data_IF_962950874099
#
_entry.id   IF_962950874099
#
_cell.length_a   1.000
_cell.length_b   1.000
_cell.length_c   1.000
_cell.angle_alpha   90.00
_cell.angle_beta   90.00
_cell.angle_gamma   90.00
#
_symmetry.space_group_name_H-M   'P 1'
#
loop_
_entity.id
_entity.type
_entity.pdbx_description
1 polymer ?
#
# COMPACT_ATOMS: atom_id res chain seq x y z
N UNK A 1 -17.64 -30.08 48.39
CA UNK A 1 -17.09 -29.86 46.52
C UNK A 1 -17.16 -28.38 46.43
N UNK A 2 -16.53 -27.93 46.53
CA UNK A 2 -15.06 -26.70 46.55
C UNK A 2 -15.77 -26.03 44.90
N UNK A 3 -16.03 -24.51 44.89
CA UNK A 3 -16.31 -24.19 43.59
C UNK A 3 -15.05 -22.94 43.26
N UNK A 4 -14.65 -23.94 42.48
CA UNK A 4 -13.08 -23.36 41.86
C UNK A 4 -13.70 -21.31 41.19
N UNK A 5 -12.45 -20.45 41.52
CA UNK A 5 -12.77 -19.21 40.50
C UNK A 5 -11.53 -19.81 39.48
N UNK A 6 -12.19 -19.04 38.64
CA UNK A 6 -11.58 -19.46 37.41
C UNK A 6 -12.41 -17.93 36.12
N UNK A 7 -11.78 -16.64 36.68
CA UNK A 7 -12.38 -15.81 35.32
C UNK A 7 -11.78 -14.72 36.03
N UNK A 8 -10.35 -14.78 36.29
CA UNK A 8 -9.35 -13.54 36.26
C UNK A 8 -8.11 -14.27 34.95
N UNK A 9 -7.84 -14.12 33.67
CA UNK A 9 -6.96 -14.86 32.78
C UNK A 9 -6.86 -13.76 31.56
N UNK A 10 -8.04 -13.58 30.81
CA UNK A 10 -8.39 -12.95 29.46
C UNK A 10 -8.02 -11.41 29.31
N UNK A 11 -7.04 -10.83 30.06
CA UNK A 11 -7.09 -9.29 30.08
C UNK A 11 -5.27 -9.00 30.48
N UNK A 12 -4.67 -10.15 29.84
CA UNK A 12 -3.05 -10.28 30.23
C UNK A 12 -2.11 -10.10 29.17
N UNK A 13 -2.38 -9.84 27.56
CA UNK A 13 -1.93 -10.46 26.68
C UNK A 13 -1.36 -8.90 25.81
N UNK A 14 -1.99 -7.41 26.40
CA UNK A 14 -1.62 -6.17 25.88
C UNK A 14 -1.28 -4.89 26.56
N UNK A 15 -0.30 -5.18 27.51
CA UNK A 15 0.34 -4.54 28.31
C UNK A 15 1.50 -4.58 28.46
N UNK A 16 2.60 -4.77 27.47
CA UNK A 16 4.00 -4.35 27.55
C UNK A 16 3.53 -2.77 28.51
N UNK A 17 4.24 -2.97 29.71
CA UNK A 17 4.20 -1.10 30.77
C UNK A 17 4.57 -0.17 30.00
N UNK A 18 4.01 1.13 30.00
CA UNK A 18 4.50 1.85 28.86
C UNK A 18 5.95 2.07 29.37
N UNK A 19 6.60 3.21 28.20
CA UNK A 19 7.51 3.62 28.32
C UNK A 19 7.89 4.91 30.31
N UNK A 20 9.14 4.14 30.56
CA UNK A 20 9.51 5.10 31.21
C UNK A 20 8.99 6.88 31.69
N UNK A 21 8.08 7.36 32.83
CA UNK A 21 7.63 8.82 32.78
C UNK A 21 8.89 9.08 32.94
N UNK A 22 8.83 10.11 31.99
CA UNK A 22 9.85 11.21 32.10
C UNK A 22 9.77 12.19 33.25
N UNK A 23 10.52 12.58 34.23
CA UNK A 23 10.41 12.84 35.39
C UNK A 23 9.89 14.63 35.15
N UNK A 24 9.18 15.05 35.48
CA UNK A 24 8.24 16.21 35.24
C UNK A 24 7.72 16.78 33.91
N UNK A 25 7.13 15.92 33.07
CA UNK A 25 6.95 15.63 31.94
C UNK A 25 5.18 15.31 32.37
N UNK A 26 3.74 15.86 31.25
CA UNK A 26 3.02 15.71 31.35
C UNK A 26 2.96 14.11 30.68
N UNK A 27 1.90 13.46 30.57
CA UNK A 27 1.55 11.66 30.22
C UNK A 27 0.91 11.88 28.79
N UNK A 28 0.03 13.04 29.08
CA UNK A 28 -0.47 13.53 27.96
C UNK A 28 0.32 14.52 26.76
N UNK A 29 0.39 14.43 25.67
CA UNK A 29 0.99 15.48 24.45
C UNK A 29 0.12 15.99 23.94
N UNK A 30 0.30 17.52 23.40
CA UNK A 30 -0.68 18.46 23.33
C UNK A 30 -1.11 17.56 21.64
N UNK A 31 -2.17 17.68 20.94
CA UNK A 31 -2.30 17.79 19.83
C UNK A 31 -1.39 18.53 18.80
N UNK A 32 -0.59 18.58 17.60
CA UNK A 32 0.38 19.05 16.93
C UNK A 32 1.16 18.57 15.92
N UNK A 33 1.92 19.31 15.31
CA UNK A 33 3.02 19.06 14.70
C UNK A 33 3.71 19.54 16.08
N UNK A 34 4.96 18.39 16.50
CA UNK A 34 5.84 18.02 17.49
C UNK A 34 7.76 17.99 16.76
N UNK A 35 8.02 18.74 17.69
CA UNK A 35 9.56 18.57 17.22
C UNK A 35 10.17 17.91 18.50
N UNK A 36 11.28 17.58 18.49
CA UNK A 36 12.53 17.16 19.81
C UNK A 36 11.48 16.57 20.70
N UNK A 37 10.47 15.86 20.86
CA UNK A 37 9.93 15.42 22.12
C UNK A 37 10.90 14.29 22.45
N UNK A 38 11.81 14.35 23.66
CA UNK A 38 12.17 13.31 24.02
C UNK A 38 11.13 12.12 24.49
N UNK A 39 12.06 11.11 24.31
CA UNK A 39 10.78 9.64 24.68
C UNK A 39 11.38 8.86 25.42
N UNK A 40 13.21 8.18 25.58
CA UNK A 40 14.19 7.71 26.23
C UNK A 40 15.40 8.19 26.25
N UNK A 41 16.26 8.86 27.73
CA UNK A 41 17.36 9.17 27.25
C UNK A 41 17.33 10.74 27.21
N UNK A 42 18.52 10.72 26.00
CA UNK A 42 18.61 12.22 24.86
C UNK A 42 17.74 11.77 23.86
N UNK A 43 17.39 10.42 23.56
CA UNK A 43 16.71 10.25 21.94
C UNK A 43 15.22 11.04 22.04
N UNK A 44 15.07 11.07 20.97
CA UNK A 44 13.98 12.43 20.80
C UNK A 44 13.20 12.13 19.18
N UNK A 45 11.83 12.30 19.03
CA UNK A 45 11.26 12.35 17.65
C UNK A 45 10.20 13.53 17.49
N UNK A 46 10.05 13.74 16.49
CA UNK A 46 9.43 14.58 15.81
C UNK A 46 8.34 13.37 15.60
N UNK A 47 6.82 14.44 15.87
CA UNK A 47 5.61 14.31 15.19
C UNK A 47 4.90 14.73 15.08
N UNK A 48 3.71 14.47 14.24
CA UNK A 48 2.12 15.15 13.83
C UNK A 48 0.99 14.34 14.38
N UNK A 49 0.50 14.93 15.32
CA UNK A 49 -0.59 13.95 16.17
C UNK A 49 -1.49 14.69 16.15
N UNK A 50 -2.17 15.35 14.74
CA UNK A 50 -3.44 16.02 14.84
C UNK A 50 -5.04 15.87 15.89
N UNK A 51 -5.58 17.14 16.25
CA UNK A 51 -6.74 16.33 17.35
C UNK A 51 -7.82 16.34 16.66
N UNK A 52 -8.92 16.24 17.11
CA UNK A 52 -10.30 15.06 16.62
C UNK A 52 -10.42 14.05 16.63
N UNK A 53 -10.85 13.20 15.62
CA UNK A 53 -11.01 11.89 16.07
C UNK A 53 -9.07 11.07 16.07
N UNK A 54 -8.86 9.89 16.62
CA UNK A 54 -7.97 9.32 16.90
C UNK A 54 -7.64 8.83 15.16
N UNK A 55 -6.39 9.07 15.19
CA UNK A 55 -5.61 8.24 14.00
C UNK A 55 -4.78 7.26 14.19
N UNK A 56 -4.97 5.83 12.81
CA UNK A 56 -3.97 4.93 13.38
C UNK A 56 -2.27 5.46 13.17
N UNK A 57 -1.15 4.90 14.25
CA UNK A 57 0.04 5.73 13.80
C UNK A 57 1.08 4.96 13.04
N UNK A 58 1.78 5.44 12.43
CA UNK A 58 3.01 5.60 11.64
C UNK A 58 4.20 5.46 12.46
N UNK A 59 4.97 4.92 12.68
CA UNK A 59 6.42 5.21 12.88
C UNK A 59 7.86 4.88 12.10
N UNK A 60 7.98 6.15 11.65
CA UNK A 60 9.26 6.43 11.34
C UNK A 60 10.56 5.64 11.19
N UNK A 61 11.36 4.95 11.07
CA UNK A 61 12.57 4.57 11.26
C UNK A 61 13.59 4.71 9.75
N UNK A 62 14.46 5.58 10.27
CA UNK A 62 15.61 6.16 9.59
C UNK A 62 16.42 5.07 9.22
N UNK A 63 17.27 5.34 8.14
CA UNK A 63 18.60 3.91 8.16
C UNK A 63 19.88 4.69 8.56
N UNK A 64 20.73 3.98 8.93
CA UNK A 64 21.80 4.25 9.21
C UNK A 64 22.52 5.59 9.10
N UNK A 65 22.77 6.42 8.18
CA UNK A 65 23.11 7.99 7.61
C UNK A 65 22.18 8.66 7.77
N UNK A 66 20.95 8.18 8.17
CA UNK A 66 19.99 9.64 8.29
C UNK A 66 19.84 9.74 10.16
N UNK A 67 18.61 10.61 9.74
CA UNK A 67 18.14 11.44 11.11
C UNK A 67 16.88 11.03 11.09
N UNK A 68 15.84 11.52 12.32
CA UNK A 68 13.94 11.81 12.53
C UNK A 68 13.80 12.51 11.19
N UNK A 69 15.04 13.19 10.31
CA UNK A 69 14.33 14.63 9.65
C UNK A 69 14.25 14.18 8.18
N UNK A 70 15.21 13.04 8.04
CA UNK A 70 15.89 12.68 6.34
C UNK A 70 14.62 12.14 5.69
N UNK A 71 13.47 11.88 6.33
CA UNK A 71 12.14 11.26 5.67
C UNK A 71 10.99 11.71 5.53
N UNK A 72 10.99 12.79 6.20
CA UNK A 72 9.70 13.17 6.73
C UNK A 72 9.08 14.66 5.47
N UNK A 73 9.92 14.23 4.66
CA UNK A 73 9.40 15.49 3.72
C UNK A 73 8.35 14.71 2.31
N UNK A 74 9.35 13.38 2.04
CA UNK A 74 8.78 11.96 1.32
C UNK A 74 7.39 12.11 1.75
N UNK A 75 7.07 11.43 2.83
CA UNK A 75 5.74 10.72 3.71
C UNK A 75 5.28 11.57 4.57
N UNK A 76 4.91 12.83 4.31
CA UNK A 76 4.09 13.76 4.92
C UNK A 76 2.89 13.40 3.96
N UNK A 77 2.66 13.93 2.96
CA UNK A 77 1.61 14.20 2.20
C UNK A 77 0.61 13.11 2.02
N UNK A 78 1.71 12.09 2.41
CA UNK A 78 1.26 10.27 1.74
C UNK A 78 0.87 9.94 2.84
N UNK A 79 1.19 10.34 4.42
CA UNK A 79 0.67 9.65 5.83
C UNK A 79 -0.59 10.89 5.95
N UNK A 80 -0.63 11.77 5.69
CA UNK A 80 -1.91 13.03 5.87
C UNK A 80 -3.02 12.49 4.83
N UNK A 81 -3.05 12.44 3.78
CA UNK A 81 -3.58 11.55 3.11
C UNK A 81 -4.52 10.45 3.63
N UNK A 82 -3.70 9.23 4.08
CA UNK A 82 -4.12 8.28 4.55
C UNK A 82 -4.72 8.28 5.96
N UNK A 83 -4.57 9.42 6.37
CA UNK A 83 -5.18 9.71 7.58
C UNK A 83 -4.72 9.08 8.80
N UNK A 84 -3.12 9.30 8.84
CA UNK A 84 -2.53 8.43 9.95
C UNK A 84 -1.52 10.01 10.61
N UNK A 85 -1.50 9.47 12.08
CA UNK A 85 -0.65 10.29 13.03
C UNK A 85 0.68 9.45 12.39
N UNK A 86 1.95 10.57 12.69
CA UNK A 86 3.24 9.82 12.03
C UNK A 86 4.24 10.69 13.45
N UNK A 87 5.36 9.82 13.39
CA UNK A 87 6.32 9.65 14.61
C UNK A 87 7.69 9.30 13.98
N UNK A 88 8.52 10.24 13.75
CA UNK A 88 10.13 10.29 13.46
C UNK A 88 10.72 10.00 14.40
N UNK A 89 11.48 8.55 14.39
CA UNK A 89 12.33 8.51 15.85
C UNK A 89 13.94 8.93 15.62
N UNK A 90 14.79 9.46 16.50
CA UNK A 90 16.55 9.11 16.31
C UNK A 90 16.42 7.68 17.30
N UNK A 91 17.54 6.84 17.12
CA UNK A 91 17.79 5.60 17.69
C UNK A 91 19.09 5.25 17.48
N UNK A 92 19.70 4.58 18.58
CA UNK A 92 20.77 3.85 18.64
C UNK A 92 21.28 2.82 18.07
N UNK A 93 20.10 1.51 18.39
CA UNK A 93 19.56 0.47 18.14
C UNK A 93 18.60 0.14 18.72
N UNK A 94 18.02 -1.66 18.07
CA UNK A 94 16.86 -1.81 17.83
C UNK A 94 15.77 -1.59 19.20
N UNK A 95 16.92 -1.91 20.41
CA UNK A 95 15.71 -1.68 21.10
C UNK A 95 15.07 -0.50 21.64
N UNK A 96 16.11 0.80 21.23
CA UNK A 96 15.43 2.17 21.29
C UNK A 96 14.26 1.96 20.90
N UNK A 97 13.91 1.84 19.47
CA UNK A 97 13.21 1.37 18.58
C UNK A 97 11.65 0.44 19.16
N UNK A 98 12.05 -0.32 19.83
CA UNK A 98 11.07 -0.64 20.60
C UNK A 98 10.41 0.04 21.99
N UNK A 99 11.47 0.82 22.64
CA UNK A 99 11.18 2.24 23.03
C UNK A 99 10.26 2.92 22.75
N UNK A 100 10.21 3.42 21.55
CA UNK A 100 9.92 4.52 21.27
C UNK A 100 8.42 3.98 20.68
N UNK A 101 8.57 2.68 19.82
CA UNK A 101 6.94 2.08 19.70
C UNK A 101 6.31 2.08 20.92
N UNK A 102 6.88 1.77 22.19
CA UNK A 102 6.04 1.96 23.81
C UNK A 102 5.77 3.06 23.96
N UNK A 103 6.81 3.93 24.13
CA UNK A 103 6.47 5.69 24.07
C UNK A 103 4.83 6.16 23.20
N UNK A 104 5.44 5.76 22.14
CA UNK A 104 4.00 6.41 21.28
C UNK A 104 2.55 5.79 21.60
N UNK A 105 2.99 4.40 21.80
CA UNK A 105 1.53 3.68 21.68
C UNK A 105 1.20 3.45 23.74
N UNK A 106 1.56 4.41 24.22
CA UNK A 106 1.37 4.37 26.04
C UNK A 106 -0.17 5.21 25.66
N UNK A 107 -0.93 4.30 26.41
CA UNK A 107 -2.41 5.06 26.30
C UNK A 107 -2.72 6.04 26.74
N UNK A 108 -3.39 7.27 26.25
CA UNK A 108 -3.63 8.55 26.06
C UNK A 108 -2.31 9.63 26.33
N UNK A 109 -0.86 9.16 25.78
CA UNK A 109 -0.01 9.83 25.67
C UNK A 109 -0.52 10.96 24.10
N UNK A 110 -1.23 10.57 23.13
CA UNK A 110 -0.99 10.99 21.75
C UNK A 110 -2.18 10.69 21.73
N UNK A 111 -3.09 11.39 20.18
CA UNK A 111 -4.36 11.15 20.04
C UNK A 111 -4.65 10.04 18.78
N UNK A 112 -4.21 8.59 19.09
CA UNK A 112 -4.06 7.42 18.60
C UNK A 112 -4.73 6.46 18.31
N UNK A 113 -5.34 5.79 17.88
CA UNK A 113 -5.91 4.60 17.73
C UNK A 113 -4.61 3.65 17.58
N UNK A 114 -5.06 1.99 18.73
CA UNK A 114 -3.82 1.39 18.89
C UNK A 114 -3.11 0.75 17.74
N UNK A 115 -3.95 0.77 16.08
CA UNK A 115 -3.20 0.13 15.13
C UNK A 115 -1.85 1.16 14.83
N UNK A 116 -0.89 0.79 14.53
CA UNK A 116 0.26 0.93 14.09
C UNK A 116 0.73 0.43 13.28
N UNK A 117 1.78 1.05 11.63
CA UNK A 117 2.42 0.41 10.80
C UNK A 117 3.75 1.14 11.38
N UNK A 118 4.89 0.14 10.66
CA UNK A 118 6.70 0.90 10.86
C UNK A 118 6.82 0.78 9.21
N UNK A 119 7.33 2.19 9.37
CA UNK A 119 7.94 2.13 7.86
C UNK A 119 9.89 2.40 8.16
N UNK A 120 10.60 1.49 7.43
CA UNK A 120 11.66 1.58 7.45
C UNK A 120 12.42 1.87 6.67
N UNK A 121 13.92 2.37 6.60
CA UNK A 121 14.91 2.32 5.40
C UNK A 121 15.79 2.45 5.67
N UNK A 122 16.45 1.53 4.53
CA UNK A 122 17.93 1.12 4.70
C UNK A 122 17.90 0.00 5.90
N UNK A 123 18.63 0.76 6.62
CA UNK A 123 18.64 -0.43 8.01
C UNK A 123 17.65 -0.15 8.90
N UNK A 124 17.19 0.51 9.02
CA UNK A 124 15.88 0.79 10.24
C UNK A 124 14.54 0.03 8.98
N UNK A 125 14.48 -0.54 7.47
CA UNK A 125 13.67 -1.21 7.21
C UNK A 125 13.89 -2.91 7.72
N UNK A 126 15.30 -3.21 8.42
CA UNK A 126 15.71 -4.83 8.78
C UNK A 126 15.00 -4.75 10.27
N UNK A 127 15.43 -3.28 10.74
CA UNK A 127 14.88 -3.36 12.19
C UNK A 127 13.30 -3.50 12.78
N UNK A 128 12.85 -2.68 11.45
CA UNK A 128 11.37 -2.20 11.01
C UNK A 128 10.15 -4.04 11.08
N UNK A 129 10.88 -4.58 10.01
CA UNK A 129 10.69 -6.27 9.66
C UNK A 129 10.82 -6.45 10.76
N UNK A 130 11.79 -6.75 11.59
CA UNK A 130 12.60 -7.90 12.78
C UNK A 130 11.12 -7.35 14.04
N UNK A 131 11.23 -6.30 14.42
CA UNK A 131 9.99 -5.91 14.77
C UNK A 131 8.48 -6.21 15.12
N UNK A 132 8.73 -6.60 13.94
CA UNK A 132 6.75 -7.17 13.70
C UNK A 132 7.06 -8.26 12.87
N UNK A 133 7.96 -9.05 13.37
CA UNK A 133 7.80 -10.52 13.60
C UNK A 133 7.43 -11.05 15.09
N UNK A 134 7.58 -10.18 16.12
CA UNK A 134 7.17 -10.23 17.13
C UNK A 134 5.69 -9.98 17.48
N UNK A 135 4.64 -9.55 16.34
CA UNK A 135 3.95 -9.46 16.19
C UNK A 135 3.27 -7.43 17.01
N UNK A 136 2.14 -7.66 16.96
CA UNK A 136 1.09 -5.90 17.71
C UNK A 136 1.29 -5.24 16.77
N UNK A 137 1.53 -4.95 15.09
CA UNK A 137 1.61 -3.90 14.36
C UNK A 137 0.76 -4.64 13.19
N UNK A 138 0.19 -3.79 12.46
CA UNK A 138 -0.97 -3.98 11.32
C UNK A 138 0.40 -4.35 9.97
N UNK A 139 1.42 -3.19 9.98
CA UNK A 139 1.98 -3.68 8.59
C UNK A 139 3.36 -3.01 8.90
N UNK A 140 4.54 -3.30 7.79
CA UNK A 140 6.12 -2.89 7.85
C UNK A 140 5.37 -2.14 6.21
N UNK A 141 6.27 -1.24 6.63
CA UNK A 141 6.74 -0.71 4.67
C UNK A 141 8.02 -0.28 4.65
N UNK A 142 9.04 -1.02 3.79
CA UNK A 142 9.94 -0.63 3.83
C UNK A 142 10.54 0.20 2.61
N UNK A 143 11.70 1.19 2.50
CA UNK A 143 12.23 1.66 1.39
C UNK A 143 13.65 0.89 0.87
N UNK A 144 14.32 0.50 0.01
CA UNK A 144 15.57 0.23 -0.42
C UNK A 144 16.38 -0.78 0.88
N UNK A 145 15.79 -1.60 1.25
CA UNK A 145 16.06 -2.64 2.55
C UNK A 145 17.76 -2.86 2.37
N UNK A 146 18.37 -2.62 3.62
CA UNK A 146 19.68 -3.35 3.36
C UNK A 146 19.27 -4.29 4.12
N UNK A 147 19.65 -5.60 3.61
CA UNK A 147 19.94 -7.05 4.16
C UNK A 147 21.09 -7.77 4.28
N UNK A 148 21.77 -7.37 4.63
CA UNK A 148 22.96 -7.89 4.13
C UNK A 148 23.64 -9.29 5.33
N UNK A 149 22.73 -9.37 6.12
CA UNK A 149 22.66 -10.48 7.35
C UNK A 149 21.38 -11.07 7.39
N UNK A 150 20.35 -10.92 6.45
CA UNK A 150 19.00 -11.75 6.95
C UNK A 150 18.91 -12.90 5.99
N UNK A 151 20.18 -13.05 5.35
CA UNK A 151 20.31 -14.61 5.37
C UNK A 151 20.50 -15.93 5.86
N UNK A 152 21.03 -15.43 7.33
CA UNK A 152 21.23 -16.44 8.12
C UNK A 152 20.04 -16.63 9.17
N UNK A 153 19.36 -17.55 8.89
CA UNK A 153 18.33 -18.19 10.27
C UNK A 153 16.74 -18.28 9.56
N UNK A 154 15.88 -19.30 9.09
CA UNK A 154 14.47 -18.93 10.05
C UNK A 154 14.50 -19.11 11.16
N UNK A 155 14.26 -18.43 12.27
CA UNK A 155 14.14 -19.43 13.27
C UNK A 155 12.33 -19.69 13.24
N UNK A 156 12.18 -20.71 12.92
CA UNK A 156 11.02 -21.52 13.40
C UNK A 156 11.04 -21.47 14.89
N UNK A 157 10.40 -20.17 15.31
CA UNK A 157 9.90 -20.15 16.48
C UNK A 157 8.71 -19.73 16.13
N UNK A 158 7.38 -20.80 16.44
CA UNK A 158 6.09 -20.03 16.58
C UNK A 158 5.83 -19.28 17.62
N UNK A 159 5.25 -17.98 17.25
CA UNK A 159 4.86 -17.15 18.40
C UNK A 159 3.35 -17.36 18.34
N UNK A 160 3.01 -18.45 18.78
CA UNK A 160 1.43 -18.49 19.36
C UNK A 160 0.75 -17.55 19.94
N UNK A 161 -1.05 -17.92 19.61
CA UNK A 161 -1.63 -17.84 20.10
C UNK A 161 -2.13 -15.73 19.65
N UNK A 162 -3.03 -15.69 18.62
CA UNK A 162 -3.92 -14.34 18.60
C UNK A 162 -3.44 -13.40 17.80
N UNK A 163 -2.03 -13.15 17.66
CA UNK A 163 -1.46 -12.28 16.75
C UNK A 163 -1.55 -12.55 14.85
N UNK A 164 -2.84 -11.09 14.24
CA UNK A 164 -2.24 -10.95 13.39
C UNK A 164 -1.30 -10.79 12.42
N UNK A 165 -0.97 -11.91 11.60
CA UNK A 165 0.49 -11.87 10.74
C UNK A 165 0.69 -10.48 9.94
N UNK A 166 1.81 -9.71 9.59
CA UNK A 166 1.66 -8.21 9.57
C UNK A 166 2.00 -8.40 8.10
N UNK A 167 1.04 -7.22 7.35
CA UNK A 167 1.36 -7.22 5.97
C UNK A 167 2.71 -6.49 5.85
N UNK A 168 3.50 -6.60 4.44
CA UNK A 168 4.97 -6.32 4.13
C UNK A 168 4.60 -5.82 3.21
N UNK A 169 5.04 -4.24 2.53
CA UNK A 169 5.31 -3.77 1.52
C UNK A 169 6.48 -3.35 1.46
N UNK A 170 6.94 -3.57 0.19
CA UNK A 170 8.33 -3.11 -0.11
C UNK A 170 8.65 -2.15 -1.28
N UNK A 171 9.10 -1.36 -1.24
CA UNK A 171 9.36 -0.43 -2.10
C UNK A 171 11.24 -0.43 -2.49
N UNK A 172 11.91 -0.61 -3.73
CA UNK A 172 12.88 -1.09 -4.13
C UNK A 172 13.31 -0.16 -5.51
N UNK A 173 14.38 0.61 -5.00
CA UNK A 173 14.85 1.17 -6.44
C UNK A 173 15.57 0.09 -7.51
N UNK A 174 15.33 0.34 -8.63
CA UNK A 174 15.84 -0.63 -9.60
C UNK A 174 17.64 -0.52 -9.69
N UNK A 175 17.85 1.07 -9.43
CA UNK A 175 18.99 1.58 -9.56
C UNK A 175 20.01 1.41 -8.55
N UNK A 176 19.50 0.67 -7.16
CA UNK A 176 20.10 0.85 -6.17
C UNK A 176 21.51 0.09 -6.21
N UNK A 177 22.51 0.49 -6.51
CA UNK A 177 24.02 -0.12 -6.40
C UNK A 177 24.03 -0.70 -4.91
N UNK A 178 23.83 0.24 -4.15
CA UNK A 178 24.81 -0.07 -2.60
C UNK A 178 23.71 -1.20 -2.14
N UNK A 179 22.39 -1.68 -2.24
CA UNK A 179 21.40 -2.70 -1.80
C UNK A 179 20.93 -2.94 -2.63
N UNK A 180 21.39 -3.94 -3.63
CA UNK A 180 21.16 -4.56 -5.13
C UNK A 180 19.15 -5.26 -4.69
N UNK A 181 18.28 -4.86 -5.82
CA UNK A 181 16.69 -5.12 -5.07
C UNK A 181 16.52 -6.55 -5.22
N UNK A 182 16.91 -7.61 -5.53
CA UNK A 182 17.12 -8.88 -5.69
C UNK A 182 16.96 -9.75 -4.00
N UNK A 183 17.72 -8.99 -3.42
CA UNK A 183 18.02 -9.59 -2.17
C UNK A 183 16.43 -9.23 -0.82
N UNK A 184 15.95 -8.31 -1.42
CA UNK A 184 14.47 -7.17 -0.87
C UNK A 184 13.16 -8.30 -1.77
N UNK A 185 13.38 -8.60 -2.94
CA UNK A 185 12.61 -9.39 -3.62
C UNK A 185 12.54 -10.87 -3.02
N UNK A 186 13.70 -11.06 -2.96
CA UNK A 186 14.05 -12.57 -2.70
C UNK A 186 13.35 -12.78 -1.34
N UNK A 187 13.33 -12.15 -0.83
CA UNK A 187 12.79 -11.97 1.33
C UNK A 187 11.47 -12.02 1.10
N UNK A 188 10.99 -10.50 0.22
CA UNK A 188 9.61 -10.74 -0.06
C UNK A 188 8.74 -11.82 -0.15
N UNK A 189 9.36 -12.99 -1.56
CA UNK A 189 8.51 -14.30 -1.70
C UNK A 189 8.91 -14.94 -0.98
N UNK A 190 9.35 -14.62 0.26
CA UNK A 190 9.61 -15.79 1.31
C UNK A 190 8.43 -15.49 2.06
N UNK A 191 8.00 -14.17 2.77
CA UNK A 191 7.20 -13.70 3.63
C UNK A 191 5.72 -14.02 3.46
N UNK A 192 5.19 -13.97 4.27
CA UNK A 192 3.56 -14.32 3.80
C UNK A 192 3.14 -12.89 4.08
N UNK A 193 2.05 -12.39 2.99
CA UNK A 193 1.23 -11.20 2.68
C UNK A 193 2.22 -10.10 2.66
N UNK A 194 3.75 -10.61 1.39
CA UNK A 194 4.06 -9.36 0.96
C UNK A 194 3.80 -8.78 -0.54
N UNK A 195 4.13 -7.97 -0.46
CA UNK A 195 3.94 -6.73 -1.95
C UNK A 195 5.41 -6.61 -2.45
N UNK A 196 5.77 -6.46 -3.17
CA UNK A 196 7.21 -6.31 -3.61
C UNK A 196 6.81 -4.91 -4.93
N UNK A 197 7.47 -3.85 -4.91
CA UNK A 197 7.17 -3.00 -5.67
C UNK A 197 8.89 -2.41 -6.36
N UNK A 198 9.15 -3.04 -7.28
CA UNK A 198 10.30 -1.91 -8.01
C UNK A 198 10.60 -0.94 -8.47
N UNK A 199 11.05 0.12 -8.17
CA UNK A 199 10.79 1.50 -8.48
C UNK A 199 11.57 1.64 -9.59
N UNK A 200 11.53 1.75 -11.09
CA UNK A 200 12.39 2.03 -11.77
C UNK A 200 13.24 2.77 -11.82
N UNK A 201 14.96 3.03 -11.97
CA UNK A 201 15.30 3.90 -12.42
C UNK A 201 16.18 4.71 -11.25
N UNK A 202 14.80 4.28 -9.86
CA UNK A 202 15.57 4.86 -8.94
C UNK A 202 16.38 4.57 -7.70
N UNK A 203 17.24 5.21 -7.17
CA UNK A 203 18.69 4.95 -6.78
C UNK A 203 18.00 4.16 -5.02
N UNK A 204 19.48 4.10 -4.07
CA UNK A 204 18.93 3.21 -2.80
C UNK A 204 18.04 4.66 -1.45
N UNK A 205 18.54 5.88 -2.01
CA UNK A 205 17.99 6.70 -0.94
C UNK A 205 17.11 7.22 -1.84
N UNK A 206 15.39 6.83 -0.51
CA UNK A 206 14.44 7.30 -1.23
C UNK A 206 13.74 8.63 -0.85
N UNK A 207 14.82 9.17 -0.09
CA UNK A 207 14.55 10.54 0.17
C UNK A 207 14.52 11.95 -1.37
N UNK A 208 15.75 11.11 -2.11
CA UNK A 208 16.44 11.68 -3.57
C UNK A 208 15.39 11.09 -4.82
N UNK A 209 14.23 10.37 -4.60
CA UNK A 209 13.86 10.00 -5.47
C UNK A 209 13.36 11.03 -6.64
N UNK A 210 13.19 11.16 -7.24
CA UNK A 210 12.69 12.02 -8.31
C UNK A 210 11.09 12.19 -8.90
N UNK A 211 10.29 13.55 -9.09
CA UNK A 211 8.78 13.30 -9.30
C UNK A 211 8.68 11.86 -10.56
N UNK A 212 9.18 11.86 -11.02
CA UNK A 212 8.84 10.83 -12.06
C UNK A 212 8.84 9.37 -11.47
N UNK A 213 9.08 9.06 -10.69
CA UNK A 213 9.67 7.70 -9.36
C UNK A 213 8.15 7.69 -8.54
N UNK A 214 7.33 8.78 -8.45
CA UNK A 214 6.56 8.81 -7.75
C UNK A 214 5.27 8.21 -7.51
N UNK A 215 5.46 7.21 -8.09
CA UNK A 215 4.12 6.16 -8.65
C UNK A 215 3.69 5.94 -7.24
N UNK A 216 5.01 5.46 -6.41
CA UNK A 216 4.77 4.57 -4.94
C UNK A 216 4.18 5.81 -4.09
N UNK A 217 3.84 6.21 -3.74
CA UNK A 217 3.14 7.32 -3.17
C UNK A 217 1.97 6.74 -2.90
N UNK A 218 1.00 6.76 -4.26
CA UNK A 218 0.18 6.66 -4.37
C UNK A 218 -0.54 4.98 -3.89
N UNK A 219 0.56 4.27 -4.47
CA UNK A 219 0.65 2.49 -3.51
C UNK A 219 0.36 3.01 -2.40
N UNK A 220 1.09 3.33 -1.96
CA UNK A 220 1.34 3.49 -0.21
C UNK A 220 0.55 4.09 0.33
N UNK A 221 -0.15 4.87 -0.40
CA UNK A 221 -1.27 5.61 0.66
C UNK A 221 -2.66 4.77 0.27
N UNK A 222 -2.93 3.98 -0.72
CA UNK A 222 -3.55 3.19 -1.02
C UNK A 222 -3.94 1.83 0.07
N UNK A 223 -2.41 1.49 0.65
CA UNK A 223 -2.39 0.57 1.38
C UNK A 223 -2.35 0.96 2.62
N UNK A 224 -1.90 1.73 2.93
CA UNK A 224 -2.70 2.60 4.05
C UNK A 224 -3.54 3.25 4.65
N UNK A 225 -4.55 3.19 3.86
CA UNK A 225 -6.02 3.68 4.28
C UNK A 225 -6.81 2.08 4.47
N UNK A 226 -5.57 0.76 4.38
CA UNK A 226 -6.63 -0.47 4.31
C UNK A 226 -7.35 -0.47 3.23
N UNK A 227 -7.11 0.54 2.38
CA UNK A 227 -8.82 0.59 1.07
C UNK A 227 -8.04 0.31 -0.18
N UNK A 228 -8.06 -0.91 -0.13
CA UNK A 228 -7.48 -2.27 -1.64
C UNK A 228 -9.25 -1.54 -1.83
N UNK A 229 -10.27 -0.83 -1.82
CA UNK A 229 -11.46 -1.45 -1.84
C UNK A 229 -12.32 0.38 -2.44
N UNK A 230 -13.63 0.10 -2.90
CA UNK A 230 -14.31 1.27 -3.34
C UNK A 230 -13.50 1.71 -4.88
N UNK A 231 -14.20 2.99 -5.01
CA UNK A 231 -13.94 3.69 -6.08
C UNK A 231 -12.26 4.76 -5.90
N UNK A 232 -11.64 4.16 -6.89
CA UNK A 232 -10.22 4.60 -7.11
C UNK A 232 -10.46 6.24 -8.52
N UNK A 233 -9.60 6.83 -8.52
CA UNK A 233 -9.80 7.75 -9.60
C UNK A 233 -8.78 8.20 -10.21
N UNK A 234 -8.50 8.36 -11.51
CA UNK A 234 -7.74 9.22 -12.43
C UNK A 234 -6.79 8.76 -12.33
N UNK A 235 -6.45 7.24 -12.36
CA UNK A 235 -5.00 6.19 -12.57
C UNK A 235 -4.32 6.64 -13.95
N UNK A 236 -3.26 6.53 -13.80
CA UNK A 236 -2.76 7.51 -15.26
C UNK A 236 -2.03 5.84 -15.75
N UNK A 237 -2.23 5.27 -16.78
CA UNK A 237 -1.92 4.01 -16.72
C UNK A 237 -1.22 3.99 -18.33
N UNK A 238 -1.14 5.39 -18.92
CA UNK A 238 -0.02 5.02 -20.05
C UNK A 238 0.04 6.64 -20.51
N UNK A 239 1.32 7.23 -21.26
CA UNK A 239 1.44 8.56 -21.23
C UNK A 239 1.93 8.91 -22.42
N UNK A 240 1.06 8.25 -23.89
CA UNK A 240 1.43 8.47 -25.88
C UNK A 240 1.52 9.59 -25.78
N UNK A 241 2.81 10.12 -26.51
CA UNK A 241 3.00 11.24 -26.65
C UNK A 241 2.61 12.84 -25.67
N UNK A 242 3.56 12.79 -23.76
CA UNK A 242 3.00 12.78 -23.24
C UNK A 242 1.70 13.51 -22.44
N UNK A 243 0.95 12.97 -23.34
CA UNK A 243 -0.49 13.02 -22.89
C UNK A 243 -1.00 11.93 -21.94
N UNK A 244 -1.36 12.04 -20.47
CA UNK A 244 -1.90 10.97 -19.73
C UNK A 244 -2.78 10.12 -20.14
N UNK A 245 -3.27 9.21 -20.07
CA UNK A 245 -4.91 8.27 -20.10
C UNK A 245 -4.87 7.68 -19.03
N UNK A 246 -6.19 7.99 -18.56
CA UNK A 246 -6.44 7.88 -17.05
C UNK A 246 -7.59 6.72 -17.20
N UNK A 247 -7.21 5.90 -15.99
CA UNK A 247 -8.60 5.22 -15.56
C UNK A 247 -9.34 5.32 -14.18
N UNK A 248 -10.67 4.89 -13.67
CA UNK A 248 -11.19 5.08 -12.80
C UNK A 248 -11.06 3.62 -12.00
N UNK A 249 -11.10 3.17 -11.47
CA UNK A 249 -10.91 1.88 -10.74
C UNK A 249 -12.31 1.35 -9.32
N UNK A 250 -12.84 0.32 -9.68
CA UNK A 250 -13.65 0.19 -8.38
C UNK A 250 -13.12 -1.58 -7.83
N UNK A 251 -12.74 -1.39 -6.52
CA UNK A 251 -11.83 -2.60 -6.16
C UNK A 251 -13.50 -3.09 -4.88
N UNK A 252 -14.24 -4.09 -5.32
CA UNK A 252 -14.67 -5.29 -4.10
C UNK A 252 -14.57 -5.37 -2.50
N UNK A 253 -15.08 -5.41 -1.56
CA UNK A 253 -14.30 -5.99 -0.07
C UNK A 253 -14.65 -7.25 -0.41
N UNK A 254 -13.77 -8.06 -0.63
CA UNK A 254 -13.64 -9.52 -1.18
C UNK A 254 -12.27 -9.78 -0.43
N UNK A 255 -11.94 -11.02 0.65
CA UNK A 255 -10.45 -11.14 0.79
C UNK A 255 -9.99 -12.47 -0.03
N UNK A 256 -10.08 -12.12 -1.61
CA UNK A 256 -9.51 -12.61 -2.75
C UNK A 256 -9.65 -12.28 -3.56
N UNK A 257 -8.22 -12.95 -4.47
CA UNK A 257 -8.33 -12.72 -6.05
C UNK A 257 -9.31 -12.23 -6.99
N UNK A 258 -9.94 -10.86 -7.11
CA UNK A 258 -10.90 -10.77 -8.26
C UNK A 258 -10.80 -10.84 -9.50
N UNK A 259 -11.72 -11.45 -9.99
CA UNK A 259 -12.09 -11.43 -11.50
C UNK A 259 -12.05 -10.04 -11.51
N UNK A 260 -11.48 -9.67 -12.84
CA UNK A 260 -11.51 -8.17 -13.22
C UNK A 260 -12.04 -7.72 -14.52
N UNK A 261 -12.66 -6.83 -14.89
CA UNK A 261 -13.14 -6.42 -16.39
C UNK A 261 -12.83 -4.61 -16.13
N UNK A 262 -12.37 -4.55 -17.64
CA UNK A 262 -11.90 -3.19 -17.99
C UNK A 262 -13.19 -2.94 -19.08
N UNK A 263 -13.58 -1.71 -18.57
CA UNK A 263 -14.90 -1.14 -19.39
C UNK A 263 -14.19 -0.02 -20.42
N UNK A 264 -14.93 0.00 -21.87
CA UNK A 264 -14.16 0.46 -22.60
C UNK A 264 -15.26 1.63 -23.20
N UNK A 265 -15.85 2.34 -22.57
CA UNK A 265 -17.15 3.48 -22.81
C UNK A 265 -17.26 3.48 -24.82
N UNK A 266 -18.67 3.64 -25.19
CA UNK A 266 -19.05 3.99 -26.69
C UNK A 266 -18.66 5.19 -26.76
N UNK A 267 -19.74 5.99 -27.95
CA UNK A 267 -19.50 7.17 -28.40
C UNK A 267 -18.50 6.76 -29.72
N UNK A 268 -18.90 5.71 -30.55
CA UNK A 268 -18.35 5.98 -31.66
C UNK A 268 -16.73 6.37 -32.05
N UNK A 269 -15.94 5.96 -31.03
CA UNK A 269 -14.17 6.70 -31.11
C UNK A 269 -14.44 7.81 -30.83
N UNK A 270 -15.01 8.79 -31.18
CA UNK A 270 -14.95 9.99 -31.50
C UNK A 270 -15.48 11.06 -30.47
N UNK A 271 -16.23 10.10 -28.99
CA UNK A 271 -16.82 10.68 -27.98
C UNK A 271 -17.07 10.10 -27.09
N UNK A 272 -17.55 10.54 -25.37
CA UNK A 272 -17.24 9.70 -24.53
C UNK A 272 -16.05 9.95 -23.50
N UNK A 273 -16.03 9.42 -21.86
CA UNK A 273 -14.81 8.99 -21.72
C UNK A 273 -15.32 8.52 -20.13
N UNK A 274 -14.26 8.29 -19.78
CA UNK A 274 -14.57 6.69 -18.28
C UNK A 274 -15.88 6.76 -17.47
N UNK A 275 -16.46 7.50 -17.85
CA UNK A 275 -18.20 7.74 -17.36
C UNK A 275 -19.50 7.60 -17.86
N UNK A 276 -18.67 8.30 -18.82
CA UNK A 276 -20.18 8.66 -20.07
C UNK A 276 -20.34 6.95 -20.91
N UNK A 277 -21.50 6.51 -21.09
CA UNK A 277 -21.92 5.30 -21.81
C UNK A 277 -22.14 4.19 -21.06
N UNK A 278 -21.42 4.16 -19.98
CA UNK A 278 -20.80 2.87 -19.47
C UNK A 278 -21.45 3.31 -17.98
N UNK A 279 -21.70 4.27 -17.17
CA UNK A 279 -22.11 4.64 -15.77
C UNK A 279 -23.22 3.08 -15.27
N UNK A 280 -24.19 3.02 -15.87
CA UNK A 280 -25.14 1.89 -15.68
C UNK A 280 -24.71 0.40 -15.34
N UNK A 281 -23.36 -0.09 -15.66
CA UNK A 281 -22.58 -1.28 -15.57
C UNK A 281 -21.80 -1.36 -14.40
N UNK A 282 -21.16 0.00 -13.52
CA UNK A 282 -20.55 -0.09 -12.43
C UNK A 282 -20.99 -0.86 -11.01
N UNK A 283 -22.11 -0.58 -11.14
CA UNK A 283 -22.81 -1.19 -9.38
C UNK A 283 -23.54 -2.54 -10.07
N UNK A 284 -23.21 -2.96 -10.91
CA UNK A 284 -24.06 -4.68 -11.05
C UNK A 284 -22.52 -5.71 -11.48
N UNK A 285 -21.58 -5.27 -11.51
CA UNK A 285 -20.24 -5.18 -11.77
C UNK A 285 -19.67 -5.30 -10.39
N UNK A 286 -19.59 -4.68 -9.38
CA UNK A 286 -19.44 -4.37 -8.13
C UNK A 286 -20.50 -5.60 -7.26
N UNK A 287 -21.44 -5.10 -7.51
CA UNK A 287 -22.62 -6.46 -6.80
C UNK A 287 -22.35 -7.53 -6.99
N UNK A 288 -21.35 -8.10 -8.47
CA UNK A 288 -20.94 -9.54 -8.48
C UNK A 288 -19.72 -9.71 -7.83
N UNK A 289 -19.17 -9.03 -7.75
CA UNK A 289 -17.71 -8.86 -7.14
C UNK A 289 -17.22 -9.57 -7.69
N UNK A 290 -16.79 -8.10 -9.00
CA UNK A 290 -15.71 -8.21 -10.07
C UNK A 290 -14.79 -6.73 -9.38
N UNK A 291 -14.04 -6.48 -9.56
CA UNK A 291 -12.99 -5.15 -9.68
C UNK A 291 -13.46 -4.75 -11.57
N UNK A 292 -13.46 -3.15 -11.00
CA UNK A 292 -13.73 -2.94 -12.60
C UNK A 292 -12.77 -1.74 -13.01
N UNK A 293 -12.43 -1.45 -14.25
CA UNK A 293 -11.64 -0.90 -14.24
C UNK A 293 -11.91 0.43 -15.74
N UNK A 294 -12.26 1.74 -15.67
CA UNK A 294 -12.88 2.02 -17.12
C UNK A 294 -12.01 3.21 -17.38
N UNK A 295 -11.64 3.10 -18.53
CA UNK A 295 -10.93 3.90 -19.78
C UNK A 295 -11.17 5.10 -20.03
N UNK A 296 -10.09 6.12 -20.52
CA UNK A 296 -9.75 6.99 -21.29
C UNK A 296 -9.07 6.45 -22.00
N UNK A 297 -9.67 6.74 -23.68
CA UNK A 297 -8.51 6.66 -24.68
C UNK A 297 -8.50 7.36 -25.63
N UNK A 298 -7.38 7.86 -26.47
CA UNK A 298 -7.75 8.65 -27.45
C UNK A 298 -8.86 8.79 -28.04
N UNK A 299 -9.31 10.19 -28.96
CA UNK A 299 -10.62 10.32 -29.67
C UNK A 299 -10.18 9.98 -31.02
N UNK A 300 -10.80 10.41 -32.10
CA UNK A 300 -10.85 10.78 -33.78
C UNK A 300 -11.44 11.90 -33.74
N UNK A 301 -10.67 12.98 -34.01
CA UNK A 301 -10.43 12.64 -35.44
C UNK A 301 -8.79 13.20 -35.02
N UNK A 302 -8.37 13.01 -33.84
CA UNK A 302 -6.75 13.33 -33.33
C UNK A 302 -5.85 12.24 -33.04
N UNK A 303 -6.55 10.73 -33.68
CA UNK A 303 -5.93 9.83 -33.57
C UNK A 303 -6.89 8.99 -34.47
N UNK A 304 -5.87 7.46 -35.75
CA UNK A 304 -6.93 7.04 -35.79
C UNK A 304 -7.28 5.43 -34.88
N UNK A 305 -8.15 4.80 -35.36
CA UNK A 305 -8.83 3.18 -34.93
C UNK A 305 -7.31 2.64 -33.94
N UNK A 306 -6.29 2.15 -35.46
CA UNK A 306 -5.09 1.56 -34.31
C UNK A 306 -4.68 2.21 -33.44
N UNK A 307 -4.33 3.29 -32.66
CA UNK A 307 -3.60 4.43 -31.65
C UNK A 307 -4.78 3.92 -31.00
N UNK A 308 -6.20 4.19 -30.63
CA UNK A 308 -7.34 3.63 -29.92
C UNK A 308 -6.99 2.35 -29.59
N UNK A 309 -6.57 1.22 -30.48
CA UNK A 309 -6.84 0.07 -29.89
C UNK A 309 -5.31 -0.21 -29.19
N UNK A 310 -4.20 0.31 -29.64
CA UNK A 310 -3.21 0.29 -28.63
C UNK A 310 -3.19 1.09 -27.11
N UNK A 311 -4.09 1.93 -27.08
CA UNK A 311 -4.44 2.62 -25.80
C UNK A 311 -5.11 1.70 -25.18
N UNK A 312 -6.01 0.89 -25.50
CA UNK A 312 -7.10 -0.61 -24.58
C UNK A 312 -5.87 -1.38 -24.80
N UNK A 313 -5.08 -1.23 -25.37
CA UNK A 313 -3.92 -2.58 -24.92
C UNK A 313 -3.09 -1.94 -24.13
N UNK A 314 -2.96 -0.73 -23.89
CA UNK A 314 -1.78 -0.09 -23.06
C UNK A 314 -2.64 -0.35 -21.66
N UNK A 315 -4.01 -0.01 -21.55
CA UNK A 315 -5.20 -0.29 -20.12
C UNK A 315 -4.89 -1.73 -19.97
N UNK A 316 -4.81 -2.86 -20.90
CA UNK A 316 -5.07 -3.83 -20.35
C UNK A 316 -3.71 -4.55 -19.59
N UNK A 317 -2.65 -3.98 -20.43
CA UNK A 317 -0.89 -4.24 -19.76
C UNK A 317 -0.81 -3.60 -18.77
N UNK A 318 -1.11 -2.89 -18.36
CA UNK A 318 -1.40 -1.95 -16.89
C UNK A 318 -2.00 -2.50 -16.09
N UNK A 319 -3.27 -3.17 -16.01
CA UNK A 319 -3.95 -3.87 -15.27
C UNK A 319 -3.31 -5.03 -14.79
N UNK A 320 -2.93 -5.50 -15.55
CA UNK A 320 -2.14 -6.98 -15.58
C UNK A 320 -0.73 -6.82 -14.83
N UNK A 321 -0.32 -5.90 -15.23
CA UNK A 321 0.83 -5.70 -14.07
C UNK A 321 0.70 -5.61 -13.14
N UNK A 322 -0.26 -4.45 -12.37
CA UNK A 322 -0.73 -4.19 -11.23
C UNK A 322 -1.68 -5.44 -10.90
N UNK A 323 -1.87 -6.02 -10.67
CA UNK A 323 -2.84 -7.65 -10.58
C UNK A 323 -2.41 -7.05 -8.88
N UNK A 324 -1.27 -7.34 -8.31
CA UNK A 324 -1.44 -7.21 -6.98
C UNK A 324 -2.03 -5.93 -6.13
N UNK A 325 -1.19 -4.89 -6.96
CA UNK A 325 -1.76 -3.62 -6.50
C UNK A 325 -3.55 -3.21 -6.45
N UNK A 326 -4.52 -4.00 -7.46
CA UNK A 326 -5.75 -4.07 -7.30
C UNK A 326 -6.34 -5.09 -6.57
N UNK A 327 -5.54 -6.22 -6.50
CA UNK A 327 -5.85 -7.37 -5.94
C UNK A 327 -6.69 -8.23 -6.89
N UNK A 328 -6.59 -8.48 -8.10
CA UNK A 328 -6.95 -9.28 -9.08
C UNK A 328 -6.49 -10.35 -9.40
N UNK A 329 -6.77 -11.23 -10.09
CA UNK A 329 -6.48 -12.27 -10.52
C UNK A 329 -6.16 -12.08 -12.25
N UNK A 330 -4.70 -11.89 -12.28
CA UNK A 330 -3.85 -11.63 -13.60
C UNK A 330 -4.55 -12.57 -15.01
N UNK A 331 -5.20 -13.78 -14.49
CA UNK A 331 -5.94 -14.22 -15.29
C UNK A 331 -7.29 -14.82 -15.58
N UNK A 332 -8.05 -13.81 -15.14
CA UNK A 332 -9.37 -13.83 -14.71
C UNK A 332 -9.50 -11.98 -15.60
N UNK A 333 -9.37 -11.54 -16.55
CA UNK A 333 -9.95 -10.19 -16.99
C UNK A 333 -10.54 -10.35 -18.25
N UNK A 334 -11.63 -10.11 -18.37
CA UNK A 334 -12.62 -9.50 -19.39
C UNK A 334 -12.82 -8.54 -19.70
N UNK A 335 -13.09 -7.75 -20.79
CA UNK A 335 -13.47 -6.84 -21.48
C UNK A 335 -14.68 -6.63 -22.19
N UNK A 336 -15.10 -5.18 -21.75
CA UNK A 336 -16.48 -5.26 -21.90
C UNK A 336 -16.48 -3.89 -22.76
N UNK A 337 -16.95 -3.76 -23.95
CA UNK A 337 -17.01 -2.90 -24.63
C UNK A 337 -18.64 -1.92 -24.81
N UNK A 338 -19.04 -0.85 -25.09
CA UNK A 338 -20.18 -0.23 -25.85
C UNK A 338 -20.37 0.56 -27.08
N UNK A 339 -21.29 -0.55 -27.09
CA UNK A 339 -22.00 0.22 -28.91
C UNK A 339 -20.59 -0.18 -29.59
N UNK A 340 -19.92 0.90 -30.45
CA UNK A 340 -19.48 0.84 -31.64
C UNK A 340 -17.38 -0.37 -30.86
N UNK A 341 -17.05 0.28 -29.56
CA UNK A 341 -16.45 -0.56 -28.75
C UNK A 341 -16.59 -2.01 -28.54
N UNK A 342 -17.51 -2.62 -28.68
CA UNK A 342 -17.76 -3.74 -29.31
C UNK A 342 -17.32 -4.90 -29.98
N UNK A 343 -16.98 -4.27 -30.87
CA UNK A 343 -16.05 -4.36 -32.25
C UNK A 343 -14.38 -5.19 -31.81
N UNK A 344 -14.35 -4.85 -30.58
CA UNK A 344 -12.81 -5.30 -29.70
C UNK A 344 -12.97 -7.13 -29.51
N UNK A 345 -14.01 -7.77 -29.92
CA UNK A 345 -13.83 -9.33 -29.97
C UNK A 345 -13.59 -10.02 -31.67
N UNK A 346 -13.03 -9.34 -32.59
CA UNK A 346 -12.63 -9.92 -33.84
C UNK A 346 -11.28 -9.76 -34.44
N UNK A 347 -10.27 -8.84 -33.30
CA UNK A 347 -9.17 -8.68 -33.70
C UNK A 347 -8.11 -9.58 -32.94
N UNK A 348 -7.30 -10.64 -32.25
CA UNK A 348 -6.39 -11.24 -32.45
C UNK A 348 -6.20 -12.69 -31.78
N UNK A 349 -6.11 -13.68 -32.50
CA UNK A 349 -5.77 -14.49 -32.23
C UNK A 349 -5.22 -15.64 -31.34
N UNK A 350 -3.99 -14.31 -30.99
CA UNK A 350 -2.91 -14.71 -30.14
C UNK A 350 -2.93 -14.65 -28.62
N UNK A 351 -3.92 -14.17 -28.29
CA UNK A 351 -3.93 -14.18 -26.61
C UNK A 351 -5.03 -15.23 -25.97
N UNK A 352 -5.95 -15.98 -26.89
CA UNK A 352 -6.25 -17.00 -26.14
C UNK A 352 -7.54 -16.30 -25.30
N UNK A 353 -8.29 -15.73 -25.92
CA UNK A 353 -9.74 -15.39 -25.61
C UNK A 353 -10.75 -16.40 -26.14
N UNK A 354 -10.94 -17.44 -25.27
CA UNK A 354 -11.51 -18.72 -25.93
C UNK A 354 -13.02 -18.23 -26.74
N UNK A 355 -12.64 -19.65 -27.89
CA UNK A 355 -13.85 -18.99 -28.79
C UNK A 355 -15.42 -18.89 -28.36
N UNK A 356 -16.11 -17.60 -28.75
CA UNK A 356 -17.37 -17.65 -28.59
C UNK A 356 -18.38 -18.78 -28.89
N UNK A 357 -19.33 -19.65 -27.71
CA UNK A 357 -20.61 -20.26 -28.06
C UNK A 357 -21.01 -19.38 -28.45
N UNK A 358 -21.91 -18.78 -29.47
CA UNK A 358 -23.20 -18.63 -29.93
C UNK A 358 -24.42 -19.25 -28.64
N UNK A 359 -25.14 -18.04 -28.56
CA UNK A 359 -26.52 -18.15 -27.64
C UNK A 359 -26.54 -18.57 -26.43
N UNK A 360 -26.89 -18.03 -25.17
CA UNK A 360 -28.14 -18.69 -24.78
C UNK A 360 -28.22 -17.32 -23.50
N UNK A 361 -29.63 -16.90 -23.62
CA UNK A 361 -29.90 -15.70 -22.29
C UNK A 361 -29.98 -15.93 -21.13
N UNK A 362 -30.05 -14.90 -20.58
CA UNK A 362 -30.64 -15.00 -19.05
C UNK A 362 -31.25 -16.42 -17.97
N UNK A 363 -30.76 -16.79 -17.22
CA UNK A 363 -30.65 -16.99 -16.15
C UNK A 363 -30.19 -17.21 -14.95
#
# INVERSE_FOLDING_TARGET
MTLFPVLISILAACISPCSQKLEGRPHYVAPGALRDVTYHDQLTLDAYAPAGEPRPAAIIIHGSQGNKSTHVTQLFEVLDRAGFAWFSIDYGSSDDVAEAIRYVRCPGRFNITPETVLIGEDTGARIALSLAAGGGVRGVVTFGAMLSDVVQSPRKESAGLNGTIAEVLMFHGTSDEESPPGAAEALCNRLPHCTFYPVTGAIHNFENWHPDEWEWKEDLTAWLRGDRRGLWKDIAYNRPAGRELLMDAYIPEIIRPLPAVIIIHGGGWEAGNKVTYVSPVFGPLAEAGFAWFSIDYRLTPYVHIPEQLDDVRSAIRYVRAHAARFHIDPHRIALLGESASGQFHEVDPKFGLGKSSRKTALR
#
